data_IF_856386447688
#
_entry.id   IF_856386447688
#
_cell.length_a   1.000
_cell.length_b   1.000
_cell.length_c   1.000
_cell.angle_alpha   90.00
_cell.angle_beta   90.00
_cell.angle_gamma   90.00
#
_symmetry.space_group_name_H-M   'P 1'
#
loop_
_entity.id
_entity.type
_entity.pdbx_description
1 polymer ?
#
# COMPACT_ATOMS: atom_id res chain seq x y z
N UNK A 1 12.48 25.23 3.63
CA UNK A 1 12.44 23.70 3.89
C UNK A 1 11.39 22.67 3.51
N UNK A 2 11.38 22.00 2.49
CA UNK A 2 10.21 21.18 2.19
C UNK A 2 10.10 20.21 3.04
N UNK A 3 9.43 20.69 3.86
CA UNK A 3 8.51 19.19 4.80
C UNK A 3 8.78 17.94 4.03
N UNK A 4 9.40 16.70 4.30
CA UNK A 4 9.61 15.48 4.28
C UNK A 4 7.77 14.63 4.59
N UNK A 5 7.08 14.43 3.57
CA UNK A 5 5.89 14.01 4.24
C UNK A 5 5.75 12.55 4.14
N UNK A 6 5.55 11.75 4.90
CA UNK A 6 5.66 9.86 4.90
C UNK A 6 4.84 9.73 4.47
N UNK A 7 3.16 10.62 3.77
CA UNK A 7 2.14 9.75 3.38
C UNK A 7 2.31 8.56 2.74
N UNK A 8 3.27 8.77 1.47
CA UNK A 8 3.19 7.56 0.54
C UNK A 8 3.99 6.46 1.53
N UNK A 9 4.84 6.74 2.16
CA UNK A 9 5.82 5.64 2.61
C UNK A 9 4.83 5.01 3.89
N UNK A 10 3.87 5.58 4.17
CA UNK A 10 3.05 4.97 5.55
C UNK A 10 1.95 3.91 4.81
N UNK A 11 1.88 4.46 3.47
CA UNK A 11 0.20 4.18 3.07
C UNK A 11 1.43 2.35 2.16
N UNK A 12 2.24 2.38 1.79
CA UNK A 12 3.12 2.08 0.83
C UNK A 12 3.30 0.57 2.09
N UNK A 13 3.65 1.05 3.35
CA UNK A 13 3.65 0.21 4.64
C UNK A 13 2.45 -0.64 4.98
N UNK A 14 1.82 0.47 5.51
CA UNK A 14 0.10 0.05 5.87
C UNK A 14 -0.44 -1.26 4.59
N UNK A 15 0.11 -0.75 2.83
CA UNK A 15 -0.37 -1.95 1.83
C UNK A 15 0.09 -2.98 1.92
N UNK A 16 1.28 -3.62 2.68
CA UNK A 16 1.91 -4.34 2.35
C UNK A 16 3.25 -4.40 0.89
N UNK A 17 3.08 -3.63 0.59
CA UNK A 17 4.20 -3.81 -1.00
C UNK A 17 5.36 -3.01 -0.07
N UNK A 18 5.69 -2.67 1.11
CA UNK A 18 7.34 -2.54 1.35
C UNK A 18 7.22 -3.40 2.57
N UNK A 19 8.35 -3.37 3.09
CA UNK A 19 8.69 -4.21 4.63
C UNK A 19 9.70 -2.85 5.60
N UNK A 20 9.38 -3.40 6.92
CA UNK A 20 10.34 -2.69 7.69
C UNK A 20 11.62 -2.19 7.31
N UNK A 21 12.30 -2.73 6.65
CA UNK A 21 13.91 -2.59 6.20
C UNK A 21 13.23 -1.39 5.20
N UNK A 22 12.66 -1.42 4.32
CA UNK A 22 12.34 -0.85 3.45
C UNK A 22 12.45 0.85 4.02
N UNK A 23 11.14 1.03 4.98
CA UNK A 23 11.38 2.17 5.75
C UNK A 23 12.74 2.97 6.78
N UNK A 24 12.99 2.31 7.15
CA UNK A 24 14.71 1.98 7.62
C UNK A 24 15.08 3.01 6.78
N UNK A 25 15.84 2.00 5.71
CA UNK A 25 16.45 2.49 4.92
C UNK A 25 16.74 3.55 3.96
N UNK A 26 15.30 3.92 3.66
CA UNK A 26 14.34 5.36 3.38
C UNK A 26 14.83 6.53 4.36
N UNK A 27 14.77 6.38 5.62
CA UNK A 27 15.18 7.27 6.44
C UNK A 27 16.44 7.31 6.78
N UNK A 28 17.36 6.27 6.69
CA UNK A 28 18.59 6.58 6.48
C UNK A 28 19.54 7.35 5.30
N UNK A 29 18.69 7.21 4.13
CA UNK A 29 18.96 7.83 2.74
C UNK A 29 18.58 9.31 2.82
N UNK A 30 17.11 9.82 3.25
CA UNK A 30 16.89 11.27 3.33
C UNK A 30 17.60 12.06 4.85
N UNK A 31 18.02 11.07 5.38
CA UNK A 31 19.33 11.79 6.52
C UNK A 31 20.50 12.27 5.71
N UNK A 32 20.65 11.84 4.63
CA UNK A 32 22.29 11.57 4.33
C UNK A 32 21.85 12.49 3.02
N UNK A 33 20.92 12.73 2.79
CA UNK A 33 20.49 13.64 1.91
C UNK A 33 20.18 15.27 2.47
N UNK A 34 19.94 15.44 3.95
CA UNK A 34 19.85 16.75 4.22
C UNK A 34 20.55 17.26 5.41
N UNK A 35 20.96 18.15 5.30
CA UNK A 35 21.60 18.95 6.86
C UNK A 35 21.99 18.85 7.89
N UNK A 36 20.36 19.24 7.92
CA UNK A 36 19.74 19.41 8.96
C UNK A 36 18.21 18.40 9.29
N UNK A 37 18.09 17.36 9.40
CA UNK A 37 17.32 15.86 9.51
C UNK A 37 16.15 16.49 10.24
N UNK A 38 15.32 15.94 10.26
CA UNK A 38 14.53 16.42 11.53
C UNK A 38 14.64 15.01 12.31
N UNK A 39 14.21 15.20 13.79
CA UNK A 39 14.37 14.38 14.91
C UNK A 39 14.04 13.05 14.57
N UNK A 40 12.48 12.89 13.62
CA UNK A 40 11.93 11.73 13.85
C UNK A 40 12.08 10.67 12.68
N UNK A 41 13.08 11.76 11.83
CA UNK A 41 13.99 10.65 10.98
C UNK A 41 14.26 10.03 11.47
N UNK A 42 15.15 10.50 12.33
CA UNK A 42 16.59 9.87 13.37
C UNK A 42 15.55 8.62 13.95
N UNK A 43 15.06 8.84 14.51
CA UNK A 43 13.85 7.81 15.02
C UNK A 43 13.64 6.67 14.92
N UNK A 44 12.80 7.20 13.34
CA UNK A 44 12.49 5.85 12.61
C UNK A 44 14.09 5.26 11.90
N UNK A 45 14.86 5.55 11.47
CA UNK A 45 16.50 5.28 11.06
C UNK A 45 16.52 4.24 12.16
N UNK A 46 16.63 4.62 13.30
CA UNK A 46 16.79 3.68 14.88
C UNK A 46 16.49 3.01 14.89
N UNK A 47 15.08 2.50 14.46
CA UNK A 47 14.12 2.02 14.77
C UNK A 47 14.23 0.31 14.64
N UNK A 48 15.19 -0.08 14.38
CA UNK A 48 15.56 -1.42 14.00
C UNK A 48 14.72 -2.46 14.39
N UNK A 49 14.37 -2.54 15.79
CA UNK A 49 13.53 -3.63 16.22
C UNK A 49 11.87 -2.94 16.45
N UNK A 50 11.66 -2.09 16.10
CA UNK A 50 10.16 -1.70 16.09
C UNK A 50 9.26 -2.49 15.56
N UNK A 51 8.11 -2.46 15.81
CA UNK A 51 7.33 -3.56 15.19
C UNK A 51 6.70 -2.78 13.32
N UNK A 52 5.87 -3.53 12.96
CA UNK A 52 5.84 -2.83 11.48
C UNK A 52 4.53 -1.68 12.01
N UNK A 53 3.47 -1.86 12.78
CA UNK A 53 2.82 -1.41 13.66
C UNK A 53 3.43 0.10 14.20
N UNK A 54 4.50 -0.55 15.19
CA UNK A 54 5.37 0.93 15.49
C UNK A 54 5.64 2.03 14.61
N UNK A 55 6.51 1.66 13.72
CA UNK A 55 6.86 1.91 12.32
C UNK A 55 5.36 2.90 11.66
N UNK A 56 4.29 2.49 11.48
CA UNK A 56 3.12 2.99 11.00
C UNK A 56 2.99 4.25 12.14
N UNK A 57 2.70 4.17 13.41
CA UNK A 57 2.49 4.99 14.33
C UNK A 57 3.24 6.19 14.04
N UNK A 58 4.76 6.00 14.17
CA UNK A 58 5.77 6.69 13.92
C UNK A 58 5.00 7.35 12.97
N UNK A 59 5.57 7.01 11.45
CA UNK A 59 5.35 7.91 10.38
C UNK A 59 3.56 8.48 10.19
N UNK A 60 2.78 8.14 10.80
CA UNK A 60 1.31 8.47 11.15
C UNK A 60 1.50 9.58 11.52
N UNK A 61 2.44 10.30 12.67
CA UNK A 61 2.63 11.55 13.59
C UNK A 61 2.72 12.50 12.64
N UNK A 62 3.35 12.24 11.80
CA UNK A 62 4.24 12.92 10.67
C UNK A 62 3.72 13.33 9.43
N UNK A 63 2.51 12.69 9.23
CA UNK A 63 1.51 13.02 7.76
C UNK A 63 0.41 13.71 7.75
N UNK A 64 -0.08 14.34 7.53
CA UNK A 64 -1.42 15.08 7.31
C UNK A 64 -2.66 14.25 7.08
N UNK A 65 -1.96 13.14 5.95
CA UNK A 65 -2.72 11.86 5.01
C UNK A 65 -2.84 10.82 5.62
N UNK A 66 -3.19 9.90 6.60
CA UNK A 66 -2.57 9.18 7.71
C UNK A 66 -3.30 7.47 7.06
N UNK A 67 -4.44 8.05 5.94
CA UNK A 67 -4.79 6.54 5.12
C UNK A 67 -4.89 7.01 4.18
N UNK A 68 -4.13 5.27 3.24
CA UNK A 68 -4.44 5.47 1.99
C UNK A 68 -5.57 5.72 1.05
N UNK A 69 -5.35 6.22 -0.03
CA UNK A 69 -6.95 6.41 -1.25
C UNK A 69 -6.78 5.05 -2.14
N UNK A 70 -8.49 5.36 -2.43
CA UNK A 70 -8.53 4.39 -3.18
C UNK A 70 -7.81 3.91 -4.20
N UNK A 71 -7.15 4.58 -4.74
CA UNK A 71 -6.42 4.51 -6.25
C UNK A 71 -5.08 4.17 -5.59
N UNK A 72 -4.37 4.32 -4.19
CA UNK A 72 -3.03 3.74 -3.67
C UNK A 72 -3.54 2.43 -3.33
N UNK A 73 -4.31 1.74 -2.42
CA UNK A 73 -4.75 0.70 -2.37
C UNK A 73 -5.18 -0.36 -3.40
N UNK A 74 -6.20 0.15 -4.43
CA UNK A 74 -5.59 -0.47 -5.80
C UNK A 74 -4.59 -0.77 -6.57
N UNK A 75 -3.59 -0.01 -6.30
CA UNK A 75 -2.60 0.06 -6.98
C UNK A 75 -1.80 -0.73 -5.72
N UNK A 76 -1.78 -0.90 -4.86
CA UNK A 76 -0.94 -1.47 -3.95
C UNK A 76 -1.67 -3.27 -3.83
N UNK A 77 -2.50 -3.38 -4.07
CA UNK A 77 -3.41 -5.08 -5.21
C UNK A 77 -2.86 -5.02 -5.74
N UNK A 78 -2.67 -3.98 -6.74
CA UNK A 78 -2.19 -4.54 -8.29
C UNK A 78 -0.86 -5.07 -8.63
N UNK A 79 0.22 -4.12 -7.66
CA UNK A 79 1.36 -4.57 -7.26
C UNK A 79 1.30 -6.18 -6.73
N UNK A 80 0.96 -6.45 -5.43
CA UNK A 80 0.90 -7.62 -4.83
C UNK A 80 0.30 -8.68 -5.60
N UNK A 81 -0.58 -8.77 -6.64
CA UNK A 81 -0.95 -9.74 -7.61
C UNK A 81 -0.41 -9.66 -8.62
N UNK A 82 -0.22 -9.06 -9.17
CA UNK A 82 0.65 -9.30 -10.78
C UNK A 82 2.52 -8.86 -10.66
N UNK A 83 3.32 -8.16 -9.90
CA UNK A 83 4.87 -8.11 -9.54
C UNK A 83 5.22 -8.73 -8.25
N UNK A 84 4.72 -8.91 -7.35
CA UNK A 84 4.77 -9.79 -6.08
C UNK A 84 4.37 -11.09 -6.32
N UNK A 85 3.67 -11.61 -7.20
CA UNK A 85 2.58 -12.36 -7.23
C UNK A 85 1.92 -13.16 -6.37
N UNK A 86 1.47 -12.71 -5.35
CA UNK A 86 0.67 -12.90 -4.47
C UNK A 86 -0.71 -13.75 -4.66
N UNK A 87 -1.00 -14.58 -3.99
CA UNK A 87 -2.32 -15.30 -4.57
C UNK A 87 -3.57 -14.69 -4.72
N UNK A 88 -4.56 -14.53 -5.37
CA UNK A 88 -5.74 -13.52 -5.41
C UNK A 88 -6.27 -13.64 -3.76
N UNK A 89 -6.35 -15.00 -3.05
CA UNK A 89 -7.22 -15.31 -2.09
C UNK A 89 -6.62 -14.39 -0.94
N UNK A 90 -4.91 -14.34 -0.90
CA UNK A 90 -4.47 -13.56 -0.24
C UNK A 90 -4.63 -11.89 0.04
N UNK A 91 -5.20 -11.66 -1.44
CA UNK A 91 -5.35 -10.10 -1.60
C UNK A 91 -7.30 -9.61 -1.58
N UNK A 92 -8.10 -10.67 -2.40
CA UNK A 92 -9.74 -10.42 -1.99
C UNK A 92 -10.04 -10.21 -0.93
N UNK A 93 -9.86 -10.86 0.70
CA UNK A 93 -10.41 -10.46 1.64
C UNK A 93 -10.14 -8.87 2.13
N UNK A 94 -9.02 -8.13 1.83
CA UNK A 94 -8.28 -7.19 2.03
C UNK A 94 -9.53 -6.24 1.12
N UNK A 95 -9.92 -6.61 -0.11
CA UNK A 95 -10.06 -5.50 -1.59
C UNK A 95 -11.98 -5.72 -1.06
N UNK A 96 -12.46 -6.78 -0.39
CA UNK A 96 -13.73 -6.57 0.16
C UNK A 96 -13.89 -6.00 1.34
N UNK A 97 -12.67 -6.07 2.29
CA UNK A 97 -13.68 -5.36 3.49
C UNK A 97 -13.14 -4.15 3.15
N UNK A 98 -12.14 -3.23 2.30
CA UNK A 98 -12.23 -2.37 2.16
C UNK A 98 -13.46 -2.02 1.06
N UNK A 99 -13.79 -1.96 0.39
CA UNK A 99 -15.31 -1.53 -0.63
C UNK A 99 -16.41 -2.34 -0.47
N UNK A 100 -16.26 -3.74 0.05
CA UNK A 100 -17.95 -4.16 0.06
C UNK A 100 -18.73 -4.32 1.97
N UNK A 101 -17.58 -3.87 2.92
CA UNK A 101 -17.90 -3.72 4.04
C UNK A 101 -17.93 -2.33 4.70
N UNK A 102 -17.30 -1.34 3.97
CA UNK A 102 -17.37 0.42 4.40
C UNK A 102 -18.80 0.58 4.20
N UNK A 103 -19.89 0.21 3.51
CA UNK A 103 -21.17 0.48 3.33
C UNK A 103 -20.94 2.09 2.10
N UNK A 104 -20.12 1.91 1.65
CA UNK A 104 -19.58 3.14 0.67
C UNK A 104 -20.57 3.16 -0.48
N UNK A 105 -21.23 4.40 -0.71
CA UNK A 105 -22.58 4.70 -1.64
C UNK A 105 -21.54 4.76 -3.24
N UNK A 106 -20.75 5.32 -3.15
CA UNK A 106 -19.37 5.61 -4.29
C UNK A 106 -18.76 5.06 -5.16
N UNK A 107 -18.35 3.42 -4.64
CA UNK A 107 -17.53 2.39 -4.98
C UNK A 107 -18.53 1.83 -5.79
N UNK A 108 -19.69 1.62 -6.59
CA UNK A 108 -20.78 0.77 -7.01
C UNK A 108 -20.06 0.08 -8.15
N UNK A 109 -19.10 0.11 -8.90
CA UNK A 109 -18.39 -0.13 -9.75
C UNK A 109 -17.46 -1.31 -9.14
N UNK A 110 -16.69 -0.57 -8.28
CA UNK A 110 -15.19 -1.44 -7.81
C UNK A 110 -16.12 -2.98 -6.75
N UNK A 111 -16.94 -2.34 -6.09
CA UNK A 111 -18.04 -3.51 -5.56
C UNK A 111 -18.66 -4.28 -6.42
N UNK A 112 -19.39 -3.78 -7.54
CA UNK A 112 -19.99 -5.31 -8.15
C UNK A 112 -18.79 -6.00 -8.84
N UNK A 113 -17.34 -5.45 -9.06
CA UNK A 113 -16.28 -5.97 -9.78
C UNK A 113 -15.83 -7.37 -8.46
N UNK A 114 -15.58 -6.83 -7.21
CA UNK A 114 -15.24 -7.64 -6.11
C UNK A 114 -15.77 -8.58 -5.88
N UNK A 115 -17.78 -8.70 -6.10
CA UNK A 115 -18.41 -9.88 -5.86
C UNK A 115 -17.98 -10.88 -7.42
N UNK A 116 -17.90 -10.17 -8.44
CA UNK A 116 -17.80 -10.57 -9.46
C UNK A 116 -16.83 -11.90 -9.68
N UNK A 117 -15.16 -10.99 -9.27
CA UNK A 117 -14.05 -11.59 -8.92
C UNK A 117 -14.56 -12.66 -7.92
N UNK A 118 -14.93 -12.68 -7.06
CA UNK A 118 -15.25 -13.30 -5.87
C UNK A 118 -16.07 -14.88 -6.37
N UNK A 119 -17.61 -14.38 -6.64
CA UNK A 119 -18.43 -15.53 -7.44
C UNK A 119 -17.49 -16.54 -8.62
N UNK A 120 -16.30 -15.54 -9.53
CA UNK A 120 -15.66 -16.45 -10.47
C UNK A 120 -14.36 -17.20 -9.78
N UNK A 121 -13.72 -16.58 -9.25
CA UNK A 121 -13.02 -16.90 -8.06
C UNK A 121 -13.19 -18.69 -7.19
N UNK A 122 -14.45 -18.63 -6.72
CA UNK A 122 -15.01 -20.08 -5.84
C UNK A 122 -15.04 -20.84 -6.90
N UNK A 123 -15.96 -20.64 -8.24
CA UNK A 123 -16.42 -21.96 -9.15
C UNK A 123 -14.94 -22.25 -10.33
N UNK A 124 -14.48 -21.09 -10.70
CA UNK A 124 -13.18 -21.03 -11.27
C UNK A 124 -12.03 -20.23 -10.84
N UNK A 125 -11.07 -20.90 -9.92
CA UNK A 125 -9.58 -19.97 -9.91
C UNK A 125 -9.57 -19.82 -10.96
N UNK A 126 -9.22 -20.11 -11.75
CA UNK A 126 -8.28 -19.38 -13.32
C UNK A 126 -9.10 -18.61 -13.84
N UNK A 127 -10.62 -18.63 -13.83
CA UNK A 127 -10.98 -17.23 -14.62
C UNK A 127 -11.26 -16.17 -13.25
N UNK A 128 -11.43 -16.26 -12.38
CA UNK A 128 -11.25 -15.68 -11.29
C UNK A 128 -9.87 -14.50 -10.97
N UNK A 129 -8.92 -15.48 -11.35
CA UNK A 129 -7.29 -14.24 -11.06
C UNK A 129 -7.66 -13.66 -12.24
N UNK A 130 -7.76 -14.13 -13.55
CA UNK A 130 -7.94 -13.54 -15.28
C UNK A 130 -8.99 -12.61 -14.72
N UNK A 131 -10.07 -12.07 -14.23
CA UNK A 131 -11.01 -10.96 -14.24
C UNK A 131 -10.45 -10.12 -13.32
N UNK A 132 -9.75 -10.47 -12.24
CA UNK A 132 -9.08 -9.80 -11.02
C UNK A 132 -7.79 -9.12 -11.60
N UNK A 133 -7.12 -9.48 -12.64
CA UNK A 133 -5.45 -9.07 -13.50
C UNK A 133 -6.23 -8.20 -14.22
N UNK A 134 -7.68 -8.33 -14.98
CA UNK A 134 -8.05 -7.21 -15.67
C UNK A 134 -8.42 -6.00 -15.41
N UNK A 135 -8.89 -6.45 -14.11
CA UNK A 135 -9.26 -5.39 -13.04
C UNK A 135 -8.68 -3.82 -12.12
N UNK A 136 -7.63 -4.54 -11.71
CA UNK A 136 -6.49 -4.73 -11.23
C UNK A 136 -5.30 -3.73 -12.17
N UNK A 137 -5.20 -4.66 -13.64
CA UNK A 137 -4.09 -3.79 -14.23
C UNK A 137 -4.03 -2.42 -14.44
N UNK A 138 -5.37 -1.40 -14.87
CA UNK A 138 -5.08 -0.15 -14.54
C UNK A 138 -4.29 0.68 -14.07
N UNK A 139 -3.99 -0.42 -13.01
CA UNK A 139 -3.70 0.63 -11.23
C UNK A 139 -1.87 0.51 -10.98
N UNK A 140 -1.20 -0.60 -11.95
CA UNK A 140 -0.31 -1.18 -11.86
C UNK A 140 0.76 -0.21 -11.63
N UNK A 141 1.01 1.07 -12.20
CA UNK A 141 1.81 2.15 -12.99
C UNK A 141 1.25 2.58 -11.34
N UNK A 142 0.17 2.92 -10.98
CA UNK A 142 0.06 3.72 -9.57
C UNK A 142 1.14 3.21 -8.20
N UNK A 143 0.61 1.92 -8.64
CA UNK A 143 0.97 0.80 -7.45
C UNK A 143 2.80 0.91 -7.57
N UNK A 144 3.29 0.76 -8.90
CA UNK A 144 5.12 1.04 -8.67
C UNK A 144 5.02 2.36 -7.96
N UNK A 145 4.93 3.27 -9.38
CA UNK A 145 4.99 5.05 -8.69
C UNK A 145 5.25 4.82 -6.56
N UNK A 146 4.33 4.41 -5.85
CA UNK A 146 4.50 4.29 -4.98
C UNK A 146 5.23 3.49 -3.75
N UNK A 147 6.17 2.43 -4.84
CA UNK A 147 7.26 1.21 -4.43
C UNK A 147 8.45 2.37 -4.82
N UNK A 148 8.43 3.04 -5.84
CA UNK A 148 9.73 3.69 -6.41
C UNK A 148 9.94 5.02 -5.28
N UNK A 149 8.82 5.85 -4.92
CA UNK A 149 9.21 6.65 -3.96
C UNK A 149 9.32 6.80 -2.88
N UNK A 150 9.48 5.29 -2.66
CA UNK A 150 9.87 4.74 -0.90
C UNK A 150 11.40 4.18 -1.45
N UNK A 151 12.17 4.41 -2.60
CA UNK A 151 13.35 3.78 -3.21
C UNK A 151 14.04 4.53 -3.51
N UNK A 152 13.39 5.45 -3.54
CA UNK A 152 14.36 6.99 -4.32
C UNK A 152 14.11 8.21 -3.13
#
# INVERSE_FOLDING_TARGET
MTSVDPHHLLAALQLGVIGRDDVIAWADRRIGETDDPPYWLIEVSTASRASRIDLESMLREHTSEPEPSDQEFLGAMSVRLLDLSHPLKDILPTMYERFCLSNRKDARDEVGMIYLIDDEFDWDPGRGVATAKEFLEPYLERGRSLVEETKS
#
